data_IF_158617760102
#
_entry.id   IF_158617760102
#
_cell.length_a   1.000
_cell.length_b   1.000
_cell.length_c   1.000
_cell.angle_alpha   90.00
_cell.angle_beta   90.00
_cell.angle_gamma   90.00
#
_symmetry.space_group_name_H-M   'P 1'
#
loop_
_entity.id
_entity.type
_entity.pdbx_description
1 polymer ?
#
# COMPACT_ATOMS: atom_id res chain seq x y z
N UNK A 1 12.21 -6.08 -9.89
CA UNK A 1 10.93 -5.01 -9.52
C UNK A 1 10.23 -5.29 -11.28
N UNK A 2 10.49 -4.91 -12.26
CA UNK A 2 10.57 -4.94 -13.59
C UNK A 2 9.06 -5.90 -13.57
N UNK A 3 9.56 -7.48 -13.17
CA UNK A 3 8.53 -8.51 -13.90
C UNK A 3 7.19 -8.05 -12.91
N UNK A 4 7.33 -7.63 -11.50
CA UNK A 4 6.22 -8.12 -10.57
C UNK A 4 5.68 -7.18 -11.32
N UNK A 5 6.19 -5.78 -11.23
CA UNK A 5 4.98 -5.07 -11.81
C UNK A 5 4.47 -5.51 -13.00
N UNK A 6 4.89 -5.69 -13.39
CA UNK A 6 4.15 -6.33 -15.05
C UNK A 6 2.97 -7.35 -14.81
N UNK A 7 2.97 -7.67 -13.51
CA UNK A 7 1.59 -8.76 -13.25
C UNK A 7 0.93 -7.93 -12.66
N UNK A 8 1.70 -7.23 -11.42
CA UNK A 8 0.19 -6.37 -11.07
C UNK A 8 -0.42 -5.41 -12.08
N UNK A 9 0.46 -4.91 -12.72
CA UNK A 9 -0.70 -4.20 -14.13
C UNK A 9 -1.48 -4.91 -14.58
N UNK A 10 -1.65 -6.12 -14.47
CA UNK A 10 -2.57 -7.22 -15.47
C UNK A 10 -3.77 -7.18 -14.07
N UNK A 11 -3.58 -7.14 -13.25
CA UNK A 11 -4.61 -6.79 -12.21
C UNK A 11 -4.28 -6.18 -10.88
N UNK A 12 -5.08 -4.98 -11.07
CA UNK A 12 -5.23 -3.81 -10.24
C UNK A 12 -5.96 -3.71 -9.35
N UNK A 13 -6.47 -4.87 -8.61
CA UNK A 13 -7.31 -4.88 -7.52
C UNK A 13 -6.67 -5.83 -6.47
N UNK A 14 -6.79 -4.96 -5.28
CA UNK A 14 -6.17 -5.53 -3.62
C UNK A 14 -7.05 -6.28 -3.62
N UNK A 15 -6.77 -7.30 -2.90
CA UNK A 15 -8.25 -8.73 -2.67
C UNK A 15 -8.06 -7.91 -1.11
N UNK A 16 -7.52 -6.94 -0.12
CA UNK A 16 -8.16 -6.42 0.87
C UNK A 16 -8.08 -5.21 1.61
N UNK A 17 -8.57 -4.40 1.63
CA UNK A 17 -8.03 -2.65 2.11
C UNK A 17 -7.59 -3.17 3.52
N UNK A 18 -6.53 -1.97 3.44
CA UNK A 18 -5.80 -1.58 4.71
C UNK A 18 -6.11 -0.25 5.19
N UNK A 19 -5.63 0.01 6.32
CA UNK A 19 -5.54 1.10 6.98
C UNK A 19 -4.64 2.15 6.83
N UNK A 20 -4.54 2.27 5.45
CA UNK A 20 -3.22 3.12 5.37
C UNK A 20 -3.75 3.75 3.79
N UNK A 21 -2.81 4.98 3.82
CA UNK A 21 -3.41 5.39 2.54
C UNK A 21 -2.07 6.86 2.33
N UNK A 22 -2.27 6.24 0.64
CA UNK A 22 -0.16 6.86 0.17
C UNK A 22 -1.02 8.10 -0.03
N UNK A 23 -1.79 8.62 -0.13
CA UNK A 23 -1.93 10.34 -0.10
C UNK A 23 -2.49 10.62 0.68
N UNK A 24 -2.28 10.52 1.63
CA UNK A 24 -3.12 11.13 2.59
C UNK A 24 -1.46 11.46 3.92
N UNK A 25 -0.72 12.60 3.64
CA UNK A 25 0.14 13.03 4.81
C UNK A 25 0.19 12.54 6.02
N UNK A 26 0.56 11.74 6.73
CA UNK A 26 0.49 10.92 8.25
C UNK A 26 1.76 11.42 8.68
N UNK A 27 1.51 10.65 10.22
CA UNK A 27 2.93 10.76 11.12
C UNK A 27 2.43 8.99 11.48
N UNK A 28 3.34 8.91 11.76
CA UNK A 28 3.70 7.52 12.47
C UNK A 28 3.84 7.25 13.93
N UNK A 29 3.14 6.97 15.09
CA UNK A 29 3.12 6.88 16.31
C UNK A 29 4.45 6.00 16.40
N UNK A 30 5.40 7.07 17.32
CA UNK A 30 6.54 5.98 17.79
C UNK A 30 6.20 4.87 18.76
N UNK A 31 4.95 4.65 19.33
CA UNK A 31 4.84 3.91 20.78
C UNK A 31 3.92 2.62 20.02
N UNK A 32 2.63 3.31 19.06
CA UNK A 32 1.83 2.31 18.76
C UNK A 32 2.25 1.87 17.36
N UNK A 33 2.92 2.63 16.45
CA UNK A 33 2.67 2.33 15.29
C UNK A 33 1.93 2.67 14.32
N UNK A 34 0.76 3.16 14.83
CA UNK A 34 -0.39 3.57 13.64
C UNK A 34 -0.67 5.08 14.11
#
# INVERSE_FOLDING_TARGET
TRRVLNVCEKNTIDEHPLNYDEYNPFNICAASYV
#
